data_IF_335573297150
#
_entry.id   IF_335573297150
#
_cell.length_a   1.000
_cell.length_b   1.000
_cell.length_c   1.000
_cell.angle_alpha   90.00
_cell.angle_beta   90.00
_cell.angle_gamma   90.00
#
_symmetry.space_group_name_H-M   'P 1'
#
loop_
_entity.id
_entity.type
_entity.pdbx_description
1 polymer ?
#
# COMPACT_ATOMS: atom_id res chain seq x y z
N UNK A 1 10.06 10.05 -18.68
CA UNK A 1 10.63 10.70 -17.66
C UNK A 1 12.28 10.67 -16.83
N UNK A 2 12.07 11.54 -15.96
CA UNK A 2 13.47 12.20 -15.44
C UNK A 2 14.21 11.71 -14.82
N UNK A 3 14.22 10.39 -14.68
CA UNK A 3 15.04 8.93 -13.78
C UNK A 3 15.60 9.48 -12.49
N UNK A 4 14.97 9.94 -11.84
CA UNK A 4 14.76 10.74 -10.73
C UNK A 4 14.31 9.27 -9.79
N UNK A 5 14.87 8.86 -8.52
CA UNK A 5 14.34 7.99 -7.44
C UNK A 5 13.87 8.96 -6.52
N UNK A 6 12.70 8.13 -6.13
CA UNK A 6 11.71 8.74 -5.14
C UNK A 6 11.99 7.77 -3.74
N UNK A 7 12.51 8.11 -2.58
CA UNK A 7 12.32 7.60 -1.37
C UNK A 7 11.13 7.58 -0.84
N UNK A 8 10.25 6.45 -0.22
CA UNK A 8 9.76 6.85 0.70
C UNK A 8 9.97 6.21 2.17
N UNK A 9 10.15 6.57 3.39
CA UNK A 9 10.05 6.30 4.59
C UNK A 9 9.33 6.12 5.61
N UNK A 10 9.45 5.30 6.39
CA UNK A 10 8.44 5.16 7.71
C UNK A 10 9.16 5.87 8.68
N UNK A 11 8.51 7.19 9.39
CA UNK A 11 8.81 7.85 10.17
C UNK A 11 7.78 7.85 11.35
N UNK A 12 8.37 8.23 12.37
CA UNK A 12 7.81 8.46 13.96
C UNK A 12 6.95 9.98 13.35
N UNK A 13 6.92 10.25 12.37
CA UNK A 13 5.80 11.50 12.12
C UNK A 13 4.64 10.69 11.04
N UNK A 14 5.23 10.26 10.46
CA UNK A 14 4.37 9.10 9.32
C UNK A 14 5.65 9.01 8.08
N UNK A 15 5.32 9.31 6.92
CA UNK A 15 6.06 9.12 5.42
C UNK A 15 6.81 10.13 5.82
N UNK A 16 8.27 9.96 5.68
CA UNK A 16 9.44 10.51 4.91
C UNK A 16 9.44 10.66 3.23
N UNK A 17 9.79 11.52 2.31
CA UNK A 17 10.69 11.57 1.17
C UNK A 17 11.98 11.76 1.10
N UNK A 18 12.54 11.46 0.26
CA UNK A 18 13.63 11.88 -0.71
C UNK A 18 14.07 11.83 -1.71
N UNK A 19 14.70 12.17 -2.65
CA UNK A 19 14.97 12.17 -3.65
C UNK A 19 16.72 12.40 -4.10
N UNK A 20 16.58 11.33 -4.92
CA UNK A 20 17.98 10.44 -5.84
C UNK A 20 17.97 11.07 -7.42
N UNK A 21 18.94 12.17 -7.99
CA UNK A 21 19.01 12.49 -9.47
C UNK A 21 20.07 11.56 -10.01
N UNK A 22 21.01 10.70 -8.80
CA UNK A 22 22.47 10.07 -9.61
C UNK A 22 22.41 8.69 -9.34
N UNK A 23 20.82 7.98 -9.23
CA UNK A 23 20.63 6.54 -9.21
C UNK A 23 21.04 6.04 -7.92
N UNK A 24 20.74 6.54 -6.70
CA UNK A 24 20.55 6.26 -5.51
C UNK A 24 22.06 6.69 -4.81
N UNK A 25 23.25 7.07 -5.21
CA UNK A 25 24.34 7.55 -4.65
C UNK A 25 24.37 8.32 -3.87
N UNK A 26 23.31 9.57 -3.72
CA UNK A 26 23.17 10.19 -2.71
C UNK A 26 21.43 10.69 -2.82
N UNK A 27 21.66 11.56 -1.72
CA UNK A 27 19.76 11.54 -1.22
C UNK A 27 19.71 12.74 -0.72
N UNK A 28 18.81 13.73 -0.93
CA UNK A 28 18.41 15.07 -0.72
C UNK A 28 18.56 14.85 0.86
N UNK A 29 18.41 15.68 1.69
CA UNK A 29 17.33 15.68 3.05
C UNK A 29 16.41 14.97 2.78
N UNK A 30 15.57 14.36 3.95
CA UNK A 30 14.85 13.46 4.43
C UNK A 30 13.54 14.46 4.89
N UNK A 31 12.42 14.90 4.35
CA UNK A 31 11.35 15.62 4.88
C UNK A 31 10.38 14.87 4.79
N UNK A 32 9.57 15.76 5.75
CA UNK A 32 8.06 15.00 5.59
C UNK A 32 7.13 15.03 4.49
N UNK A 33 6.63 13.45 3.93
CA UNK A 33 5.58 13.76 2.76
C UNK A 33 4.43 14.24 2.85
N UNK A 34 3.79 14.90 1.75
CA UNK A 34 2.50 15.07 1.68
C UNK A 34 1.49 13.83 2.17
N UNK A 35 2.08 12.30 1.84
CA UNK A 35 0.91 11.78 1.99
C UNK A 35 0.40 11.20 3.51
N UNK A 36 -1.05 11.81 4.31
CA UNK A 36 -1.03 11.61 5.43
C UNK A 36 -1.11 9.63 5.77
N UNK A 37 -0.19 9.53 6.86
CA UNK A 37 -0.29 8.02 7.18
C UNK A 37 0.59 8.23 8.52
N UNK A 38 -0.10 6.87 9.59
CA UNK A 38 0.73 6.90 10.89
C UNK A 38 2.30 6.12 10.81
N UNK A 39 2.30 6.04 12.11
CA UNK A 39 4.04 5.04 11.82
C UNK A 39 3.51 3.79 11.61
N UNK A 40 3.22 3.61 10.21
CA UNK A 40 3.40 1.94 9.94
C UNK A 40 4.47 2.03 8.50
N UNK A 41 4.27 0.64 7.90
CA UNK A 41 4.57 0.17 6.78
C UNK A 41 3.30 0.42 5.62
N UNK A 42 3.72 0.67 4.14
CA UNK A 42 2.96 1.19 3.39
C UNK A 42 3.33 0.96 2.03
N UNK A 43 3.06 0.55 1.48
CA UNK A 43 3.25 0.24 -0.52
C UNK A 43 3.35 1.16 -1.19
N UNK A 44 4.18 1.25 -1.62
CA UNK A 44 4.05 2.27 -3.22
C UNK A 44 5.27 1.15 -4.07
N UNK A 45 4.05 1.10 -5.18
CA UNK A 45 4.98 0.77 -6.62
C UNK A 45 4.47 1.09 -7.90
N UNK A 46 5.33 1.13 -9.32
CA UNK A 46 4.40 1.65 -10.59
C UNK A 46 4.14 0.24 -10.91
N UNK A 47 2.93 0.00 -11.96
CA UNK A 47 2.36 -0.87 -12.41
C UNK A 47 2.69 -0.32 -13.50
N UNK A 48 1.94 -1.75 -14.97
CA UNK A 48 2.33 -1.95 -16.14
C UNK A 48 1.58 -0.28 -16.95
N UNK A 49 0.70 -0.10 -16.43
CA UNK A 49 0.52 1.01 -16.97
C UNK A 49 1.04 2.63 -16.87
N UNK A 50 2.32 2.45 -15.79
CA UNK A 50 2.99 3.74 -15.60
C UNK A 50 2.67 3.97 -14.30
N UNK A 51 1.27 3.12 -14.24
CA UNK A 51 0.77 4.57 -12.86
C UNK A 51 1.08 3.83 -11.37
N UNK A 52 1.22 4.94 -10.27
CA UNK A 52 1.71 4.38 -9.24
C UNK A 52 0.58 3.62 -8.50
N UNK A 53 0.71 2.64 -7.46
CA UNK A 53 0.01 2.22 -6.76
C UNK A 53 0.40 2.81 -5.36
N UNK A 54 -0.39 2.63 -4.43
CA UNK A 54 -0.15 3.57 -3.33
C UNK A 54 -1.17 2.13 -2.27
N UNK A 55 -0.57 1.62 -1.09
CA UNK A 55 -1.38 1.03 -0.33
C UNK A 55 -0.72 1.68 1.10
N UNK A 56 -2.17 2.20 1.79
CA UNK A 56 -1.99 2.99 3.22
C UNK A 56 -2.84 2.27 3.78
N UNK A 57 -2.98 3.14 5.06
CA UNK A 57 -4.21 2.79 6.01
C UNK A 57 -4.87 3.90 6.04
N UNK A 58 -6.35 4.04 5.78
CA UNK A 58 -6.90 5.30 6.04
C UNK A 58 -7.28 5.89 4.69
N UNK A 59 -7.85 7.38 4.90
CA UNK A 59 -8.36 8.19 3.42
C UNK A 59 -7.33 8.75 3.43
N UNK A 60 -7.13 9.11 2.23
CA UNK A 60 -5.64 9.65 1.58
C UNK A 60 -5.24 10.76 2.30
N UNK A 61 -5.89 11.89 3.07
CA UNK A 61 -5.26 12.80 3.49
C UNK A 61 -5.73 12.98 5.15
N UNK A 62 -6.10 11.59 5.57
CA UNK A 62 -5.70 11.99 6.87
C UNK A 62 -5.06 10.66 7.91
N UNK A 63 -4.35 10.89 8.96
CA UNK A 63 -3.81 10.20 9.81
C UNK A 63 -4.54 9.31 10.22
N UNK A 64 -4.79 8.07 10.36
CA UNK A 64 -5.61 6.98 11.37
C UNK A 64 -4.79 5.80 11.79
N UNK A 65 -5.61 5.09 12.67
CA UNK A 65 -4.38 3.64 13.42
C UNK A 65 -4.42 2.84 12.03
N UNK A 66 -3.82 1.81 12.29
CA UNK A 66 -3.41 0.67 11.83
C UNK A 66 -5.30 -0.01 11.39
N UNK A 67 -5.85 0.81 10.49
CA UNK A 67 -7.11 0.19 10.09
C UNK A 67 -7.12 0.53 8.67
N UNK A 68 -8.28 0.25 7.94
CA UNK A 68 -8.51 0.43 6.69
C UNK A 68 -7.31 0.47 6.13
N UNK A 69 -7.22 -0.59 5.12
CA UNK A 69 -6.25 -0.60 4.37
C UNK A 69 -6.49 -0.08 3.30
N UNK A 70 -6.11 0.67 2.11
CA UNK A 70 -6.76 1.13 1.51
C UNK A 70 -5.65 1.41 0.48
N UNK A 71 -5.81 0.82 -1.19
CA UNK A 71 -5.22 0.90 -2.24
C UNK A 71 -5.78 2.28 -3.42
N UNK A 72 -4.80 3.40 -3.26
CA UNK A 72 -4.82 4.45 -4.70
C UNK A 72 -4.25 4.88 -5.72
N UNK A 73 -4.25 5.07 -7.00
CA UNK A 73 -3.84 5.35 -8.17
C UNK A 73 -3.29 6.49 -8.10
N UNK A 74 -1.83 6.56 -8.28
CA UNK A 74 -1.58 8.12 -8.88
C UNK A 74 -0.87 7.85 -10.72
N UNK A 75 -1.11 9.04 -10.65
CA UNK A 75 -0.98 9.25 -12.84
C UNK A 75 0.16 10.47 -13.20
N UNK A 76 0.81 11.08 -11.70
CA UNK A 76 1.48 11.68 -12.02
C UNK A 76 2.61 11.93 -10.74
N UNK A 77 3.01 10.45 -10.69
CA UNK A 77 4.06 10.19 -9.89
C UNK A 77 4.83 10.58 -8.40
N UNK A 78 2.78 10.79 -7.47
CA UNK A 78 2.90 10.82 -6.81
C UNK A 78 2.44 12.12 -6.28
N UNK A 79 1.86 12.87 -7.07
CA UNK A 79 1.54 14.36 -6.69
C UNK A 79 0.27 14.22 -6.00
N UNK A 80 -0.92 13.48 -6.93
CA UNK A 80 -2.32 13.27 -7.00
C UNK A 80 -2.39 11.57 -6.32
N UNK A 81 -3.80 11.58 -6.13
CA UNK A 81 -3.89 10.09 -5.53
C UNK A 81 -5.52 9.99 -5.74
N UNK A 82 -5.63 9.09 -6.78
CA UNK A 82 -7.59 8.89 -7.00
C UNK A 82 -7.95 7.36 -6.77
N UNK A 83 -9.16 7.02 -6.42
CA UNK A 83 -10.13 6.24 -6.07
C UNK A 83 -10.15 5.83 -4.34
N UNK A 84 -10.13 4.27 -4.16
CA UNK A 84 -9.95 4.58 -3.12
C UNK A 84 -10.53 2.90 -2.59
N UNK A 85 -10.08 1.64 -2.97
CA UNK A 85 -10.45 0.35 -2.46
C UNK A 85 -9.80 0.46 -1.65
N UNK A 86 -10.73 -0.03 -0.50
CA UNK A 86 -10.45 -0.62 0.91
C UNK A 86 -10.00 -1.67 0.75
N UNK A 87 -9.22 -2.74 1.00
CA UNK A 87 -8.77 -3.80 1.26
C UNK A 87 -9.20 -4.94 2.40
N UNK A 88 -9.10 -3.91 3.41
CA UNK A 88 -9.63 -4.68 4.64
C UNK A 88 -9.97 -3.43 5.85
N UNK A 89 -11.16 -3.35 6.29
CA UNK A 89 -11.62 -2.15 7.12
C UNK A 89 -10.98 -2.42 8.68
N UNK A 90 -10.47 -3.44 8.77
CA UNK A 90 -10.57 -3.95 10.35
C UNK A 90 -9.55 -3.53 11.35
N UNK A 91 -9.39 -3.41 12.36
CA UNK A 91 -8.16 -2.55 13.22
C UNK A 91 -7.28 -3.95 13.28
N UNK A 92 -5.84 -3.45 13.15
CA UNK A 92 -4.91 -4.30 13.27
C UNK A 92 -4.22 -5.32 12.36
N UNK A 93 -5.20 -4.83 11.14
CA UNK A 93 -4.18 -4.84 9.46
C UNK A 93 -2.71 -4.14 9.40
N UNK A 94 -1.98 -5.05 8.99
CA UNK A 94 -0.46 -4.09 8.91
C UNK A 94 -0.41 -4.66 7.92
N UNK A 95 1.40 -4.40 8.01
CA UNK A 95 2.33 -4.83 6.68
C UNK A 95 2.35 -4.71 4.79
N UNK A 96 1.86 -4.09 4.56
CA UNK A 96 0.92 -4.28 2.83
C UNK A 96 2.75 -4.83 1.83
N UNK A 97 2.59 -5.41 1.13
CA UNK A 97 3.52 -6.07 0.49
C UNK A 97 2.63 -6.64 -1.13
N UNK A 98 3.63 -5.95 -1.95
CA UNK A 98 2.44 -6.72 -3.45
C UNK A 98 3.76 -6.49 -5.00
N UNK A 99 2.90 -6.88 -5.56
CA UNK A 99 3.50 -7.31 -7.20
C UNK A 99 2.25 -7.33 -8.31
N UNK A 100 2.31 -6.83 -9.44
CA UNK A 100 1.47 -6.83 -10.34
C UNK A 100 1.36 -7.90 -11.76
N UNK A 101 1.18 -9.13 -11.56
CA UNK A 101 0.90 -10.21 -12.89
C UNK A 101 0.65 -9.28 -14.31
N UNK A 102 1.31 -10.00 -15.31
CA UNK A 102 1.07 -9.66 -17.03
C UNK A 102 0.06 -9.45 -17.33
N UNK A 103 -1.20 -9.93 -16.84
CA UNK A 103 -2.59 -10.11 -16.98
C UNK A 103 -3.18 -8.79 -15.89
N UNK A 104 -2.44 -8.09 -15.54
CA UNK A 104 -3.08 -6.92 -14.96
C UNK A 104 -3.34 -6.87 -13.46
N UNK A 105 -3.18 -8.17 -12.95
CA UNK A 105 -3.84 -8.51 -11.61
C UNK A 105 -3.20 -7.83 -10.21
N UNK A 106 -3.37 -7.28 -9.82
CA UNK A 106 -2.49 -6.44 -8.51
C UNK A 106 -2.91 -7.38 -7.10
N UNK A 107 -1.97 -7.97 -6.60
CA UNK A 107 -1.60 -8.74 -5.34
C UNK A 107 -1.08 -8.20 -4.01
N UNK A 108 -1.48 -7.72 -3.15
CA UNK A 108 -1.51 -7.07 -2.05
C UNK A 108 -1.38 -8.17 -1.19
N UNK A 109 0.04 -9.04 -0.46
CA UNK A 109 -0.36 -9.90 1.08
C UNK A 109 0.26 -8.64 2.41
N UNK A 110 -0.81 -8.35 3.56
CA UNK A 110 -0.32 -8.19 4.77
C UNK A 110 -0.80 -9.22 5.41
N UNK A 111 -0.34 -8.41 6.77
CA UNK A 111 -1.06 -9.22 7.81
C UNK A 111 -1.87 -8.73 8.70
N UNK A 112 -2.70 -9.52 9.47
CA UNK A 112 -4.08 -9.08 10.58
C UNK A 112 -3.59 -10.08 12.03
N UNK A 113 -3.98 -8.82 12.92
CA UNK A 113 -3.84 -9.49 14.12
C UNK A 113 -2.92 -9.65 14.56
N UNK A 114 -1.51 -9.54 14.90
CA UNK A 114 -0.31 -9.90 14.67
C UNK A 114 0.06 -10.97 16.22
N UNK A 115 -0.94 -10.85 17.19
CA UNK A 115 -1.26 -11.62 18.80
C UNK A 115 -2.26 -12.12 18.51
N UNK A 116 -3.61 -12.10 17.86
CA UNK A 116 -4.75 -12.91 18.83
C UNK A 116 -5.05 -13.92 16.76
N UNK A 117 -5.04 -13.06 16.32
CA UNK A 117 -5.71 -14.18 14.85
C UNK A 117 -4.11 -14.27 14.17
N UNK A 118 -3.20 -13.59 14.30
CA UNK A 118 -1.93 -14.25 13.29
C UNK A 118 -2.37 -14.47 12.10
N UNK A 119 -3.12 -13.88 11.07
CA UNK A 119 -3.05 -14.18 10.00
C UNK A 119 -2.51 -13.67 9.01
N UNK A 120 -1.85 -14.24 8.03
CA UNK A 120 -1.80 -13.67 6.57
C UNK A 120 -2.81 -13.36 5.58
N UNK A 121 -3.05 -12.46 4.75
CA UNK A 121 -4.49 -12.29 4.04
C UNK A 121 -3.74 -11.99 2.47
N UNK A 122 -4.08 -11.84 1.46
CA UNK A 122 -4.18 -11.76 0.19
C UNK A 122 -5.23 -11.22 -0.30
N UNK A 123 -5.06 -9.82 -0.57
CA UNK A 123 -6.35 -9.15 -2.06
C UNK A 123 -5.82 -9.35 -3.13
N UNK A 124 -6.61 -9.28 -4.31
CA UNK A 124 -6.47 -9.71 -5.79
C UNK A 124 -7.44 -8.52 -6.05
N UNK A 125 -6.74 -7.44 -6.91
CA UNK A 125 -8.11 -6.97 -7.18
C UNK A 125 -6.82 -5.83 -8.82
N UNK A 126 -7.54 -5.02 -9.78
CA UNK A 126 -7.18 -3.98 -10.81
C UNK A 126 -7.28 -2.96 -10.34
N UNK A 127 -6.35 -2.16 -11.41
CA UNK A 127 -6.71 -0.27 -11.79
C UNK A 127 -8.28 -0.26 -11.85
N UNK A 128 -8.78 -1.10 -11.85
CA UNK A 128 -10.29 -0.54 -12.59
C UNK A 128 -11.24 -0.40 -10.89
N UNK A 129 -10.80 -1.50 -10.04
CA UNK A 129 -11.64 -1.82 -9.20
C UNK A 129 -11.30 -0.47 -8.29
N UNK A 130 -9.84 -0.28 -7.86
CA UNK A 130 -9.09 0.83 -7.45
C UNK A 130 -10.00 1.91 -7.50
N UNK A 131 -10.31 2.59 -8.86
CA UNK A 131 -11.14 3.65 -9.45
C UNK A 131 -12.07 3.77 -9.11
N UNK A 132 -12.94 2.58 -9.13
CA UNK A 132 -14.68 3.01 -8.20
C UNK A 132 -14.56 2.67 -6.98
N UNK A 133 -13.50 2.38 -6.22
CA UNK A 133 -13.70 1.86 -5.07
C UNK A 133 -14.19 0.75 -4.05
N UNK A 134 -14.69 -0.36 -4.91
CA UNK A 134 -15.44 -1.54 -4.99
C UNK A 134 -14.88 -2.56 -5.95
N UNK A 135 -14.60 -3.94 -5.11
CA UNK A 135 -14.34 -5.05 -6.01
C UNK A 135 -15.40 -5.37 -7.10
N UNK A 136 -14.92 -4.92 -8.90
CA UNK A 136 -15.90 -5.17 -9.76
C UNK A 136 -15.51 -5.70 -10.69
N UNK A 137 -14.39 -5.93 -10.67
CA UNK A 137 -13.40 -7.52 -11.34
C UNK A 137 -13.79 -8.42 -10.83
N UNK A 138 -13.91 -9.62 -11.92
CA UNK A 138 -14.05 -10.60 -11.63
C UNK A 138 -12.58 -11.53 -11.42
N UNK A 139 -11.66 -10.94 -11.22
CA UNK A 139 -10.25 -10.86 -10.52
C UNK A 139 -10.39 -10.29 -9.17
N UNK A 140 -11.47 -9.83 -8.43
CA UNK A 140 -11.02 -9.24 -7.23
C UNK A 140 -11.59 -10.28 -6.61
N UNK A 141 -10.77 -10.31 -5.05
CA UNK A 141 -10.80 -11.26 -3.90
C UNK A 141 -10.01 -10.97 -2.95
N UNK A 142 -10.44 -9.97 -1.71
CA UNK A 142 -10.35 -9.28 -0.76
C UNK A 142 -10.34 -10.72 0.42
N UNK A 143 -9.19 -10.51 1.07
CA UNK A 143 -8.70 -10.96 2.86
C UNK A 143 -9.40 -12.63 2.52
N UNK A 144 -8.56 -13.17 1.73
CA UNK A 144 -7.95 -14.06 1.06
C UNK A 144 -7.33 -14.94 2.09
N UNK A 145 -7.49 -16.11 2.97
CA UNK A 145 -6.51 -16.53 3.96
C UNK A 145 -5.14 -17.17 3.34
N UNK A 146 -4.14 -16.98 3.61
CA UNK A 146 -2.61 -17.51 3.02
C UNK A 146 -2.42 -18.05 4.07
N UNK A 147 -2.02 -17.87 5.39
CA UNK A 147 -1.55 -18.33 6.15
C UNK A 147 -2.21 -18.32 8.10
N UNK A 148 -2.43 -19.15 8.22
CA UNK A 148 -2.66 -18.66 9.95
C UNK A 148 -2.00 -19.17 10.77
N UNK A 149 -0.94 -18.27 11.58
CA UNK A 149 0.03 -19.67 12.60
C UNK A 149 -0.86 -19.91 13.94
N UNK A 150 -1.04 -21.18 14.22
CA UNK A 150 -0.72 -21.76 15.37
C UNK A 150 -0.05 -20.93 16.03
N UNK A 151 -0.29 -20.61 17.60
CA UNK A 151 0.57 -20.37 18.93
C UNK A 151 0.84 -21.23 18.98
N UNK A 152 1.91 -21.62 20.03
CA UNK A 152 2.57 -22.34 20.81
C UNK A 152 1.27 -23.26 21.45
N UNK A 153 1.11 -24.75 20.86
CA UNK A 153 0.09 -25.44 20.99
C UNK A 153 -1.38 -25.37 21.78
N UNK A 154 -2.17 -25.67 20.84
CA UNK A 154 -3.67 -26.18 21.55
C UNK A 154 -3.63 -27.69 20.90
#
# INVERSE_FOLDING_TARGET
QDKTLWLLARATYGIGESLSADRGVTWSELKPSTIAHPSARFFVGRLNSGNLLLVKHGPIDKPIGRSHLTAYLSRDDGRTWTGGLVLDERNGVSYPDGVQADDGTISIIYDYSRTNAMEILLAHFTERDVLQGKPASHKSALRMLVNKASGPGQ
#
